data_IF_940877006615
#
_entry.id   IF_940877006615
#
_cell.length_a   1.000
_cell.length_b   1.000
_cell.length_c   1.000
_cell.angle_alpha   90.00
_cell.angle_beta   90.00
_cell.angle_gamma   90.00
#
_symmetry.space_group_name_H-M   'P 1'
#
loop_
_entity.id
_entity.type
_entity.pdbx_description
1 polymer ?
#
# COMPACT_ATOMS: atom_id res chain seq x y z
N UNK A 1 35.00 -20.29 15.58
CA UNK A 1 36.39 -19.70 15.47
C UNK A 1 36.65 -18.39 14.80
N UNK A 2 37.79 -17.67 15.24
CA UNK A 2 37.65 -16.27 14.80
C UNK A 2 38.67 -16.46 13.67
N UNK A 3 39.17 -16.88 13.80
CA UNK A 3 39.43 -16.88 11.84
C UNK A 3 38.21 -17.36 11.05
N UNK A 4 37.23 -18.18 11.24
CA UNK A 4 36.24 -18.42 10.15
C UNK A 4 35.64 -16.81 9.84
N UNK A 5 35.50 -15.91 11.07
CA UNK A 5 34.54 -15.22 11.02
C UNK A 5 35.03 -13.97 10.24
N UNK A 6 36.37 -13.97 10.16
CA UNK A 6 37.59 -13.23 9.48
C UNK A 6 37.19 -13.33 8.05
N UNK A 7 36.83 -14.72 7.31
CA UNK A 7 36.71 -14.77 5.83
C UNK A 7 35.69 -14.39 5.73
N UNK A 8 34.76 -14.31 6.94
CA UNK A 8 33.15 -13.58 5.70
C UNK A 8 33.16 -12.10 5.28
N UNK A 9 32.97 -11.84 4.18
CA UNK A 9 33.09 -10.63 2.74
C UNK A 9 31.92 -9.87 3.75
N UNK A 10 30.59 -10.29 3.66
CA UNK A 10 29.65 -9.89 3.11
C UNK A 10 28.51 -10.75 4.09
N UNK A 11 27.88 -9.72 5.28
CA UNK A 11 26.87 -10.21 6.37
C UNK A 11 25.63 -9.14 5.74
N UNK A 12 24.64 -9.88 5.22
CA UNK A 12 22.73 -9.32 4.72
C UNK A 12 22.46 -9.96 6.35
N UNK A 13 21.57 -8.81 6.90
CA UNK A 13 20.50 -8.55 7.98
C UNK A 13 19.49 -7.81 7.23
N UNK A 14 18.21 -8.09 8.29
CA UNK A 14 16.99 -7.25 8.30
C UNK A 14 17.17 -5.59 8.69
N UNK A 15 16.31 -4.71 8.89
CA UNK A 15 16.23 -3.95 9.35
C UNK A 15 16.66 -3.69 10.62
N UNK A 16 16.23 -4.76 11.75
CA UNK A 16 16.92 -4.69 13.06
C UNK A 16 18.34 -4.18 13.54
N UNK A 17 18.23 -3.10 14.49
CA UNK A 17 20.04 -2.18 14.61
C UNK A 17 19.81 -3.36 15.49
N UNK A 18 19.55 -4.74 16.45
CA UNK A 18 20.17 -5.34 17.15
C UNK A 18 20.78 -6.11 16.53
N UNK A 19 20.90 -6.82 15.37
CA UNK A 19 21.09 -7.28 13.95
C UNK A 19 22.33 -7.18 13.67
N UNK A 20 22.19 -5.68 13.42
CA UNK A 20 23.22 -5.17 12.59
C UNK A 20 24.07 -4.62 13.59
N UNK A 21 24.15 -4.76 15.19
CA UNK A 21 25.21 -4.53 15.84
C UNK A 21 25.95 -5.89 16.63
N UNK A 22 25.13 -6.73 16.64
CA UNK A 22 25.69 -8.46 16.45
C UNK A 22 26.46 -8.58 15.41
N UNK A 23 25.99 -8.22 13.98
CA UNK A 23 26.77 -8.77 12.90
C UNK A 23 28.05 -7.27 12.64
N UNK A 24 28.26 -6.61 13.14
CA UNK A 24 29.89 -5.32 13.46
C UNK A 24 30.46 -5.94 14.04
N UNK A 25 30.04 -6.42 15.42
CA UNK A 25 30.89 -7.03 16.67
C UNK A 25 31.15 -8.29 16.30
N UNK A 26 30.67 -9.17 15.15
CA UNK A 26 31.66 -10.39 15.52
C UNK A 26 31.67 -10.75 13.68
N UNK A 27 31.75 -10.10 13.12
CA UNK A 27 32.00 -9.96 11.50
C UNK A 27 32.75 -8.52 11.43
N UNK A 28 33.75 -7.97 12.43
CA UNK A 28 34.76 -7.02 12.52
C UNK A 28 34.58 -6.41 10.95
N UNK A 29 35.39 -7.30 9.58
CA UNK A 29 35.73 -7.28 9.00
C UNK A 29 34.61 -7.22 7.51
N UNK A 30 33.18 -7.67 7.53
CA UNK A 30 32.70 -8.14 6.53
C UNK A 30 31.86 -6.37 6.25
N UNK A 31 31.48 -6.30 5.04
CA UNK A 31 29.94 -5.64 4.68
C UNK A 31 29.01 -5.90 5.33
N UNK A 32 28.25 -4.99 5.74
CA UNK A 32 26.69 -5.55 6.56
C UNK A 32 26.35 -4.78 5.08
N UNK A 33 25.18 -5.39 4.44
CA UNK A 33 24.29 -5.38 3.39
C UNK A 33 22.43 -5.37 4.20
N UNK A 34 21.67 -4.07 4.13
CA UNK A 34 20.52 -4.48 4.41
C UNK A 34 20.04 -5.26 3.17
N UNK A 35 18.71 -6.40 3.93
CA UNK A 35 17.68 -6.91 3.08
C UNK A 35 16.69 -5.82 2.19
N UNK A 36 17.06 -6.23 1.09
CA UNK A 36 15.86 -5.31 0.17
C UNK A 36 14.37 -5.57 0.29
N UNK A 37 14.75 -6.84 0.45
CA UNK A 37 13.36 -7.41 0.46
C UNK A 37 12.06 -6.92 1.86
N UNK A 38 13.16 -6.68 2.80
CA UNK A 38 12.64 -5.94 4.43
C UNK A 38 11.90 -4.84 4.10
N UNK A 39 12.83 -3.71 2.81
CA UNK A 39 12.51 -2.80 2.67
C UNK A 39 11.09 -2.91 1.92
N UNK A 40 11.23 -3.70 0.78
CA UNK A 40 9.87 -3.88 -0.53
C UNK A 40 9.01 -3.91 0.71
N UNK A 41 9.17 -4.48 1.50
CA UNK A 41 7.71 -5.37 2.47
C UNK A 41 7.38 -4.22 3.55
N UNK A 42 8.37 -3.38 4.39
CA UNK A 42 7.56 -2.46 5.23
C UNK A 42 6.88 -1.12 4.08
N UNK A 43 7.52 -0.73 3.07
CA UNK A 43 6.70 0.07 1.85
C UNK A 43 5.71 -0.75 0.88
N UNK A 44 4.72 -1.84 1.09
CA UNK A 44 3.89 -2.57 0.59
C UNK A 44 3.18 -2.58 2.14
N UNK A 45 3.60 -2.80 3.08
CA UNK A 45 2.49 -3.09 4.17
C UNK A 45 1.70 -1.63 4.99
N UNK A 46 2.86 -0.07 4.75
CA UNK A 46 2.75 1.44 4.51
C UNK A 46 1.49 1.51 3.62
N UNK A 47 1.61 0.98 2.78
CA UNK A 47 0.73 1.08 1.44
C UNK A 47 -0.62 0.43 1.58
N UNK A 48 -0.84 -0.86 2.09
CA UNK A 48 -1.35 -1.53 2.20
C UNK A 48 -2.40 -0.99 3.52
N UNK A 49 -1.81 -0.38 4.88
CA UNK A 49 -2.33 0.31 5.81
C UNK A 49 -2.87 1.54 5.57
N UNK A 50 -2.85 2.37 4.41
CA UNK A 50 -3.60 3.40 4.09
C UNK A 50 -4.73 3.11 2.73
N UNK A 51 -4.42 1.18 2.37
CA UNK A 51 -5.73 1.44 2.02
C UNK A 51 -6.55 0.94 2.76
N UNK A 52 -6.57 -0.37 3.85
CA UNK A 52 -7.08 -0.14 5.24
C UNK A 52 -7.88 0.84 5.64
N UNK A 53 -6.97 2.17 5.93
CA UNK A 53 -8.00 3.08 6.38
C UNK A 53 -9.22 4.15 5.26
N UNK A 54 -8.67 4.36 4.23
CA UNK A 54 -9.99 4.38 2.82
C UNK A 54 -10.86 3.00 3.13
N UNK A 55 -10.28 2.10 3.23
CA UNK A 55 -11.40 1.07 3.24
C UNK A 55 -12.65 1.23 4.71
N UNK A 56 -11.71 1.43 5.35
CA UNK A 56 -13.14 1.72 6.92
C UNK A 56 -13.70 3.06 6.63
N UNK A 57 -13.40 4.09 6.16
CA UNK A 57 -14.13 5.42 5.75
C UNK A 57 -15.28 5.05 4.60
N UNK A 58 -14.73 4.15 3.85
CA UNK A 58 -15.99 4.00 2.79
C UNK A 58 -17.01 3.03 2.92
N UNK A 59 -16.73 1.92 3.78
CA UNK A 59 -17.73 1.50 4.71
C UNK A 59 -18.41 2.29 5.73
N UNK A 60 -17.78 3.00 6.69
CA UNK A 60 -18.62 3.83 7.42
C UNK A 60 -19.77 5.00 6.97
N UNK A 61 -19.02 5.63 5.45
CA UNK A 61 -20.12 6.44 4.74
C UNK A 61 -21.45 5.60 4.09
N UNK A 62 -21.29 4.20 3.88
CA UNK A 62 -22.24 3.60 3.46
C UNK A 62 -23.06 3.15 4.19
N UNK A 63 -22.38 2.70 5.60
CA UNK A 63 -23.47 2.80 6.75
C UNK A 63 -24.03 3.38 7.27
N UNK A 64 -23.72 4.93 6.92
CA UNK A 64 -24.22 5.97 7.49
C UNK A 64 -25.75 6.17 6.47
N UNK A 65 -25.15 6.09 5.40
CA UNK A 65 -26.08 6.36 4.41
C UNK A 65 -27.35 5.21 4.00
N UNK A 66 -26.84 3.64 4.98
CA UNK A 66 -28.40 3.06 5.17
C UNK A 66 -28.97 3.33 6.03
N UNK A 67 -28.22 3.79 7.05
CA UNK A 67 -28.84 3.99 8.29
C UNK A 67 -29.66 5.32 8.26
N UNK A 68 -29.53 6.57 7.58
CA UNK A 68 -30.55 7.92 6.89
C UNK A 68 -31.03 7.37 6.17
N UNK A 69 -31.12 6.49 4.91
CA UNK A 69 -32.34 5.60 4.23
C UNK A 69 -33.63 5.06 5.17
N UNK A 70 -32.95 4.42 5.96
CA UNK A 70 -33.92 3.20 7.02
C UNK A 70 -34.75 4.02 7.62
N UNK A 71 -33.95 5.06 8.08
CA UNK A 71 -34.76 6.67 9.04
C UNK A 71 -35.59 7.12 8.36
N UNK A 72 -35.95 7.72 7.17
CA UNK A 72 -36.72 8.23 6.32
C UNK A 72 -37.73 7.08 6.19
N UNK A 73 -37.74 5.92 5.47
CA UNK A 73 -38.49 4.96 5.19
C UNK A 73 -39.00 4.67 6.10
N UNK A 74 -38.61 4.90 8.01
CA UNK A 74 -39.29 4.44 9.16
C UNK A 74 -40.41 5.54 9.50
N UNK A 75 -39.62 6.99 8.89
CA UNK A 75 -40.35 8.35 9.20
C UNK A 75 -41.73 8.31 8.22
N UNK A 76 -41.34 7.70 7.15
CA UNK A 76 -42.61 7.83 6.25
C UNK A 76 -44.17 7.04 6.92
N UNK A 77 -45.08 7.47 6.99
CA UNK A 77 -46.38 7.62 7.00
C UNK A 77 -47.69 6.67 6.84
N UNK A 78 -47.11 6.67 5.26
CA UNK A 78 -48.35 6.36 4.37
C UNK A 78 -47.11 5.06 3.69
N UNK A 79 -48.15 4.18 3.10
CA UNK A 79 -48.19 2.99 2.31
C UNK A 79 -47.07 3.96 1.08
N UNK A 80 -47.84 4.62 0.28
CA UNK A 80 -46.86 5.11 -1.01
C UNK A 80 -46.16 6.10 -1.02
N UNK A 81 -46.11 6.86 0.58
CA UNK A 81 -44.68 7.30 0.90
C UNK A 81 -43.74 6.58 0.69
N UNK A 82 -43.56 4.79 1.28
CA UNK A 82 -43.16 4.28 1.64
C UNK A 82 -42.42 3.52 0.15
N UNK A 83 -43.63 3.71 -0.18
CA UNK A 83 -43.13 3.21 -1.83
C UNK A 83 -42.07 4.06 -2.65
N UNK A 84 -42.87 5.38 -2.36
CA UNK A 84 -41.82 6.28 -3.12
C UNK A 84 -40.21 6.67 -2.83
N UNK A 85 -39.68 6.05 -1.08
CA UNK A 85 -38.98 5.99 -0.77
C UNK A 85 -38.07 4.29 -1.60
N UNK A 86 -38.46 3.53 -1.59
CA UNK A 86 -38.17 2.22 -2.25
C UNK A 86 -36.72 2.10 -1.36
N UNK A 87 -36.66 0.92 -2.09
CA UNK A 87 -35.39 0.23 -1.35
C UNK A 87 -34.19 0.40 -0.67
N UNK A 88 -33.16 0.08 -0.52
CA UNK A 88 -32.31 0.95 -0.15
C UNK A 88 -31.37 -0.08 -1.47
N UNK A 89 -30.71 0.77 -2.56
CA UNK A 89 -29.60 0.68 -3.70
C UNK A 89 -28.48 0.86 -3.37
N UNK A 90 -27.05 0.21 -3.15
CA UNK A 90 -26.06 0.97 -3.41
C UNK A 90 -26.09 1.84 -4.80
N UNK A 91 -24.83 2.28 -5.02
CA UNK A 91 -23.93 3.40 -5.68
C UNK A 91 -23.77 2.22 -6.63
N UNK A 92 -23.40 2.17 -7.99
CA UNK A 92 -22.86 1.09 -8.62
C UNK A 92 -21.51 1.92 -9.68
N UNK A 93 -20.23 0.99 -9.63
CA UNK A 93 -19.29 1.75 -9.99
C UNK A 93 -19.62 1.76 -11.88
N UNK A 94 -18.77 1.90 -12.59
CA UNK A 94 -18.96 1.79 -14.11
C UNK A 94 -18.77 0.06 -14.28
N UNK A 95 -17.90 -0.40 -13.71
CA UNK A 95 -17.69 -2.03 -13.67
C UNK A 95 -19.03 -2.45 -12.78
N UNK A 96 -19.33 -2.06 -12.64
CA UNK A 96 -21.31 -2.62 -11.86
C UNK A 96 -20.82 -2.86 -10.39
N UNK A 97 -19.37 -2.86 -9.56
CA UNK A 97 -19.37 -3.31 -8.54
C UNK A 97 -19.15 -1.70 -7.66
N UNK A 98 -19.78 -2.07 -6.41
CA UNK A 98 -19.22 -0.89 -5.03
C UNK A 98 -18.80 -0.78 -4.70
N UNK A 99 -18.29 0.60 -4.08
CA UNK A 99 -17.78 1.19 -3.81
C UNK A 99 -16.63 0.69 -2.43
N UNK A 100 -17.57 0.02 -1.27
CA UNK A 100 -17.11 -1.29 -0.82
C UNK A 100 -16.69 -2.57 -0.91
N UNK A 101 -17.11 -3.00 -2.10
CA UNK A 101 -16.76 -4.13 -2.90
C UNK A 101 -15.51 -4.04 -3.60
N UNK A 102 -15.10 -2.73 -4.53
CA UNK A 102 -13.72 -2.75 -4.97
C UNK A 102 -12.45 -2.60 -4.01
N UNK A 103 -13.19 -1.43 -2.68
CA UNK A 103 -12.10 -1.58 -1.98
C UNK A 103 -12.30 -2.99 -0.98
N UNK A 104 -12.89 -3.77 -1.05
CA UNK A 104 -12.56 -5.39 -0.26
C UNK A 104 -11.45 -6.51 -1.77
N UNK A 105 -11.63 -5.53 -2.84
CA UNK A 105 -11.03 -6.76 -3.55
C UNK A 105 -9.62 -5.52 -4.27
N UNK A 106 -9.39 -4.49 -3.55
CA UNK A 106 -8.06 -3.64 -3.48
C UNK A 106 -6.74 -3.98 -3.17
N UNK A 107 -6.91 -5.53 -2.18
CA UNK A 107 -5.60 -5.78 -1.45
C UNK A 107 -4.90 -6.33 -2.84
N UNK A 108 -5.14 -7.06 -3.76
CA UNK A 108 -4.56 -8.19 -4.72
C UNK A 108 -4.10 -7.24 -6.15
N UNK A 109 -4.66 -5.41 -5.96
CA UNK A 109 -4.24 -4.92 -6.73
C UNK A 109 -2.86 -4.46 -6.32
N UNK A 110 -3.14 -3.46 -5.03
CA UNK A 110 -1.70 -2.43 -4.52
C UNK A 110 -0.63 -3.78 -3.83
N UNK A 111 -0.78 -5.02 -3.69
CA UNK A 111 0.19 -5.87 -3.42
C UNK A 111 0.85 -6.15 -4.67
N UNK A 112 0.70 -6.23 -6.07
CA UNK A 112 1.01 -6.70 -7.35
C UNK A 112 1.25 -5.92 -7.79
N UNK A 113 2.49 -6.14 -8.78
CA UNK A 113 2.95 -5.11 -9.93
C UNK A 113 1.62 -4.81 -10.72
N UNK A 114 1.75 -3.72 -11.51
CA UNK A 114 0.33 -3.47 -12.35
C UNK A 114 1.03 -4.29 -13.64
N UNK A 115 2.18 -4.61 -14.20
CA UNK A 115 2.24 -5.26 -15.43
C UNK A 115 1.45 -6.53 -14.98
N UNK A 116 1.24 -7.35 -14.25
CA UNK A 116 0.50 -8.57 -13.95
C UNK A 116 -0.96 -8.43 -13.77
N UNK A 117 -1.44 -7.32 -13.93
CA UNK A 117 -3.14 -7.40 -13.46
C UNK A 117 -3.44 -7.83 -14.92
N UNK A 118 -4.66 -8.82 -14.91
CA UNK A 118 -5.94 -9.20 -15.57
C UNK A 118 -6.53 -7.54 -16.05
N UNK A 119 -7.46 -8.18 -16.83
CA UNK A 119 -8.32 -6.95 -17.36
C UNK A 119 -9.33 -6.28 -16.78
N UNK A 120 -9.61 -7.07 -15.65
CA UNK A 120 -10.85 -7.04 -14.81
C UNK A 120 -9.90 -6.14 -13.16
N UNK A 121 -8.64 -6.55 -13.24
CA UNK A 121 -8.35 -5.75 -11.94
C UNK A 121 -7.47 -4.45 -12.54
N UNK A 122 -7.09 -4.55 -13.87
CA UNK A 122 -7.00 -2.84 -14.51
C UNK A 122 -7.96 -2.12 -14.02
N UNK A 123 -9.28 -2.59 -14.94
CA UNK A 123 -10.70 -1.41 -15.18
C UNK A 123 -11.00 -0.95 -13.01
N UNK A 124 -10.08 -2.12 -12.43
CA UNK A 124 -11.17 -2.06 -10.68
C UNK A 124 -9.77 -0.84 -10.18
N UNK A 125 -8.27 -1.11 -10.80
CA UNK A 125 -7.47 -0.56 -10.33
C UNK A 125 -7.76 1.30 -10.80
N UNK A 126 -8.16 1.56 -11.94
CA UNK A 126 -8.62 2.97 -12.74
C UNK A 126 -9.65 3.40 -11.60
N UNK A 127 -10.84 2.83 -11.67
CA UNK A 127 -11.68 3.19 -10.53
C UNK A 127 -11.27 3.63 -9.31
N UNK A 128 -10.43 2.52 -8.62
CA UNK A 128 -9.97 2.83 -7.39
C UNK A 128 -8.87 3.77 -7.61
N UNK A 129 -8.08 4.28 -7.95
CA UNK A 129 -7.61 5.54 -8.17
C UNK A 129 -7.96 6.48 -8.74
N UNK A 130 -8.93 6.82 -9.52
CA UNK A 130 -9.91 8.09 -9.69
C UNK A 130 -11.11 8.00 -8.51
N UNK A 131 -11.22 7.18 -7.64
CA UNK A 131 -11.52 7.95 -6.42
C UNK A 131 -10.05 7.90 -5.28
N UNK A 132 -9.78 7.66 -4.85
CA UNK A 132 -8.00 7.39 -4.31
C UNK A 132 -6.69 7.95 -4.89
N UNK A 133 -6.63 9.28 -5.33
CA UNK A 133 -5.50 9.36 -6.18
C UNK A 133 -3.79 9.23 -5.23
N UNK A 134 -4.22 9.74 -3.56
CA UNK A 134 -2.94 9.67 -2.78
C UNK A 134 -2.79 7.93 -2.22
N UNK A 135 -4.03 7.01 -2.48
CA UNK A 135 -3.51 5.71 -3.22
C UNK A 135 -2.49 5.01 -4.20
N UNK A 136 -3.07 5.88 -5.15
CA UNK A 136 -2.30 5.67 -6.62
C UNK A 136 -0.95 6.11 -6.43
N UNK A 137 -1.03 7.26 -5.84
CA UNK A 137 0.36 7.80 -5.64
C UNK A 137 1.28 7.48 -4.83
N UNK A 138 1.21 6.70 -3.71
CA UNK A 138 1.82 5.64 -2.58
C UNK A 138 2.14 4.38 -3.48
N UNK A 139 1.37 3.47 -4.33
CA UNK A 139 0.91 2.45 -5.06
C UNK A 139 2.38 3.00 -5.84
N UNK A 140 2.62 3.76 -6.60
CA UNK A 140 3.84 4.30 -7.48
C UNK A 140 4.87 4.46 -7.23
N UNK A 141 5.06 5.05 -5.61
CA UNK A 141 5.94 5.18 -5.13
C UNK A 141 6.41 3.30 -4.66
N UNK A 142 6.20 2.78 -4.17
CA UNK A 142 6.31 1.04 -3.32
C UNK A 142 6.71 0.79 -5.25
N UNK A 143 6.23 0.93 -6.48
CA UNK A 143 6.66 0.29 -7.53
C UNK A 143 8.04 0.89 -8.06
N UNK A 144 8.14 2.08 -7.79
CA UNK A 144 9.49 2.71 -8.14
C UNK A 144 10.98 2.48 -7.27
N UNK A 145 10.40 1.86 -6.29
CA UNK A 145 11.58 1.22 -5.16
C UNK A 145 11.53 0.15 -5.77
N UNK A 146 10.52 -0.88 -6.06
CA UNK A 146 10.65 -2.33 -6.93
C UNK A 146 11.53 -2.25 -7.72
N UNK A 147 11.35 -1.35 -9.03
CA UNK A 147 12.12 -1.26 -9.63
C UNK A 147 13.45 -0.73 -9.73
N UNK A 148 13.58 0.59 -8.75
CA UNK A 148 15.40 0.42 -8.45
C UNK A 148 16.26 -0.26 -7.99
N UNK A 149 15.19 -1.41 -7.46
CA UNK A 149 15.77 -2.79 -6.53
C UNK A 149 15.87 -3.72 -7.64
N UNK A 150 15.15 -4.00 -8.69
CA UNK A 150 15.04 -4.86 -9.79
C UNK A 150 15.94 -4.50 -10.94
N UNK A 151 16.55 -3.02 -10.87
CA UNK A 151 17.75 -2.89 -12.25
C UNK A 151 18.63 -2.82 -12.09
N UNK A 152 19.19 -3.30 -12.78
CA UNK A 152 21.02 -3.84 -12.86
C UNK A 152 21.71 -2.16 -13.13
N UNK A 153 21.73 -1.26 -12.13
CA UNK A 153 22.30 -0.13 -12.56
C UNK A 153 24.06 -0.15 -11.82
N UNK A 154 24.23 0.63 -12.30
CA UNK A 154 25.89 0.95 -11.54
C UNK A 154 25.54 1.27 -10.47
N UNK A 155 26.27 1.28 -8.88
CA UNK A 155 26.20 1.72 -7.73
C UNK A 155 25.61 3.23 -7.65
N UNK A 156 26.45 3.79 -8.57
CA UNK A 156 25.93 5.46 -8.28
C UNK A 156 24.77 5.97 -8.16
N UNK A 157 24.64 5.33 -9.77
CA UNK A 157 23.24 5.19 -10.36
C UNK A 157 22.14 4.57 -9.60
N UNK A 158 22.07 3.84 -9.27
CA UNK A 158 21.10 3.29 -7.96
C UNK A 158 21.09 4.24 -6.53
N UNK A 159 22.57 4.90 -6.34
CA UNK A 159 22.50 5.90 -4.95
C UNK A 159 21.10 6.94 -5.47
N UNK A 160 21.73 7.38 -6.53
CA UNK A 160 20.97 8.56 -7.00
C UNK A 160 19.67 8.39 -7.12
N UNK A 161 19.18 7.27 -7.37
CA UNK A 161 17.72 6.79 -7.88
C UNK A 161 17.07 6.60 -6.78
N UNK A 162 17.74 6.45 -5.50
CA UNK A 162 17.22 5.90 -4.37
C UNK A 162 16.82 7.52 -3.47
N UNK A 163 17.70 8.48 -4.12
CA UNK A 163 17.83 9.77 -3.18
C UNK A 163 16.97 10.48 -3.47
N UNK A 164 16.11 10.37 -4.67
CA UNK A 164 15.44 11.30 -5.56
C UNK A 164 13.85 10.08 -4.93
N UNK A 165 13.83 9.38 -4.77
CA UNK A 165 12.69 8.25 -4.33
C UNK A 165 12.37 8.85 -3.14
N UNK A 166 13.30 9.06 -2.30
CA UNK A 166 13.45 9.01 -0.77
C UNK A 166 13.04 10.66 -0.67
N UNK A 167 13.07 11.34 -1.66
CA UNK A 167 12.76 13.18 -1.51
C UNK A 167 11.62 13.25 -2.28
N UNK A 168 10.73 12.19 -2.51
CA UNK A 168 9.19 12.34 -3.28
C UNK A 168 8.41 11.91 -2.51
N UNK A 169 9.20 10.73 -1.71
CA UNK A 169 8.48 10.15 -0.28
C UNK A 169 8.18 11.34 0.58
N UNK A 170 9.45 12.04 1.10
CA UNK A 170 9.27 12.97 1.86
C UNK A 170 8.19 14.10 1.27
N UNK A 171 7.71 14.60 0.25
CA UNK A 171 7.29 14.98 -0.56
C UNK A 171 5.58 14.74 -0.34
N UNK A 172 5.72 13.76 -0.47
CA UNK A 172 4.00 12.93 -0.20
C UNK A 172 4.13 12.47 1.17
N UNK A 173 4.90 13.08 2.13
CA UNK A 173 4.58 13.39 3.62
C UNK A 173 3.69 12.05 4.17
N UNK A 174 3.22 11.03 4.33
CA UNK A 174 2.48 10.50 4.38
C UNK A 174 2.96 9.08 5.76
N UNK A 175 3.16 9.57 6.96
CA UNK A 175 3.53 9.56 8.46
C UNK A 175 3.80 7.95 7.80
N UNK A 176 2.95 6.52 7.14
CA UNK A 176 3.26 5.28 7.51
C UNK A 176 4.15 5.26 6.42
N UNK A 177 5.03 6.10 5.81
CA UNK A 177 6.58 5.70 5.34
C UNK A 177 7.40 6.03 6.29
N UNK A 178 7.60 6.68 7.24
CA UNK A 178 8.57 7.12 8.21
C UNK A 178 9.25 5.70 8.87
N UNK A 179 8.77 4.73 8.87
CA UNK A 179 9.38 3.40 9.39
C UNK A 179 10.23 2.70 7.93
N UNK A 180 9.94 2.87 6.61
CA UNK A 180 11.07 3.06 5.42
C UNK A 180 12.51 3.74 5.26
N UNK A 181 12.04 4.93 5.80
CA UNK A 181 13.23 6.41 5.46
C UNK A 181 13.76 6.39 7.03
#
# INVERSE_FOLDING_TARGET
>A
PIEQRRKVETVTTDLSSAMMLTARSVFCKAKLVNDRFHVQQLMSEAVDQMRIALRWEVLDAENKAIREHRARRRAAHTRAEKELIGEWEPERMSNGETKPQIMARSRHIILMHKSKWNAQQQARAEILFQMFPDLEKAYSLYLSLVDIFNKKSKPGVARLNLARWYNDIEKFGYEGFNKVI
#
